data_IF_059689076260
#
_entry.id   IF_059689076260
#
_cell.length_a   1.000
_cell.length_b   1.000
_cell.length_c   1.000
_cell.angle_alpha   90.00
_cell.angle_beta   90.00
_cell.angle_gamma   90.00
#
_symmetry.space_group_name_H-M   'P 1'
#
loop_
_entity.id
_entity.type
_entity.pdbx_description
1 polymer ?
#
# COMPACT_ATOMS: atom_id res chain seq x y z
N UNK A 1 -5.67 15.99 -9.00
CA UNK A 1 -4.70 14.85 -8.12
C UNK A 1 -5.90 14.80 -6.76
N UNK A 2 -6.48 14.13 -6.63
CA UNK A 2 -7.23 14.06 -5.10
C UNK A 2 -6.79 13.03 -3.98
N UNK A 3 -5.71 12.44 -4.39
CA UNK A 3 -5.34 11.29 -2.90
C UNK A 3 -4.64 12.19 -1.57
N UNK A 4 -4.85 11.66 -0.49
CA UNK A 4 -3.97 11.91 0.19
C UNK A 4 -2.42 11.87 0.53
N UNK A 5 -1.67 12.77 0.12
CA UNK A 5 0.01 12.13 0.17
C UNK A 5 0.38 12.68 1.48
N UNK A 6 0.94 11.97 1.60
CA UNK A 6 1.59 12.09 2.91
C UNK A 6 3.32 11.81 3.47
N UNK A 7 4.40 12.87 3.84
CA UNK A 7 5.16 12.32 3.87
C UNK A 7 5.73 13.16 5.35
N UNK A 8 6.84 12.52 6.26
CA UNK A 8 7.07 12.98 8.00
C UNK A 8 8.85 13.26 7.04
N UNK A 9 9.00 12.89 6.03
CA UNK A 9 10.81 13.57 5.34
C UNK A 9 11.72 13.23 6.33
N UNK A 10 12.01 11.92 6.42
CA UNK A 10 12.49 11.27 7.36
C UNK A 10 13.43 9.73 6.67
N UNK A 11 13.15 10.39 5.41
CA UNK A 11 13.44 9.04 4.10
C UNK A 11 13.51 7.83 4.73
N UNK A 12 14.64 6.94 4.88
CA UNK A 12 14.48 5.59 4.97
C UNK A 12 14.32 5.13 6.53
N UNK A 13 14.98 6.45 7.24
CA UNK A 13 14.79 6.34 8.56
C UNK A 13 13.21 6.19 9.42
N UNK A 14 11.87 6.38 8.22
CA UNK A 14 10.93 6.25 8.38
C UNK A 14 10.66 5.38 9.66
N UNK A 15 9.58 5.30 10.34
CA UNK A 15 9.20 4.07 11.70
C UNK A 15 8.07 3.11 10.49
N UNK A 16 7.68 3.81 9.86
CA UNK A 16 6.22 3.31 9.32
C UNK A 16 6.94 2.27 8.24
N UNK A 17 8.05 2.60 7.73
CA UNK A 17 8.66 1.84 6.82
C UNK A 17 9.23 0.91 7.02
N UNK A 18 9.95 0.72 8.44
CA UNK A 18 10.37 -0.42 8.92
C UNK A 18 9.19 -1.48 9.78
N UNK A 19 7.68 -0.91 10.56
CA UNK A 19 6.96 -1.35 10.72
C UNK A 19 5.92 -1.92 9.28
N UNK A 20 6.19 -1.71 8.46
CA UNK A 20 5.14 -2.46 7.02
C UNK A 20 6.63 -2.88 6.14
N UNK A 21 8.12 -3.26 6.79
CA UNK A 21 8.63 -3.79 6.04
C UNK A 21 9.18 -3.70 4.76
N UNK A 22 9.21 -1.95 5.04
CA UNK A 22 9.36 -1.18 2.94
C UNK A 22 10.79 -1.29 3.03
N UNK A 23 11.16 -2.30 2.22
CA UNK A 23 12.62 -2.24 2.10
C UNK A 23 13.04 -1.52 0.58
N UNK A 24 12.34 -1.30 -0.40
CA UNK A 24 12.85 -1.43 -1.55
C UNK A 24 11.00 -0.18 -2.27
N UNK A 25 11.49 0.60 -2.74
CA UNK A 25 10.53 1.59 -3.38
C UNK A 25 10.60 1.49 -5.29
N UNK A 26 8.93 1.19 -5.97
CA UNK A 26 7.96 1.18 -5.25
C UNK A 26 7.38 0.52 -3.96
N UNK A 27 6.78 0.35 -3.11
CA UNK A 27 5.79 -0.71 -2.19
C UNK A 27 4.03 -0.13 -2.03
N UNK A 28 3.88 -1.98 -2.23
CA UNK A 28 2.52 -0.88 -2.52
C UNK A 28 1.14 -2.32 -1.55
N UNK A 29 0.50 -1.95 -0.95
CA UNK A 29 -0.52 -2.50 0.14
C UNK A 29 -2.22 -2.27 -0.07
N UNK A 30 -2.59 -3.55 0.18
CA UNK A 30 -4.03 -3.12 0.14
C UNK A 30 -4.98 -3.81 1.45
N UNK A 31 -5.50 -2.54 2.24
CA UNK A 31 -6.08 -2.89 3.51
C UNK A 31 -7.29 -3.02 3.14
N UNK A 32 -8.18 -3.81 4.09
CA UNK A 32 -9.63 -3.77 4.05
C UNK A 32 -10.38 -2.65 5.11
N UNK A 33 -11.79 -2.72 5.33
CA UNK A 33 -12.19 -1.64 5.96
C UNK A 33 -11.75 -2.01 7.76
N UNK A 34 -11.42 -3.21 8.22
CA UNK A 34 -11.05 -3.10 9.42
C UNK A 34 -9.54 -2.77 9.68
N UNK A 35 -9.03 -2.29 8.86
CA UNK A 35 -7.45 -2.18 8.43
C UNK A 35 -6.58 -2.98 8.35
N UNK A 36 -6.73 -4.39 7.85
CA UNK A 36 -6.23 -5.78 7.74
C UNK A 36 -5.46 -5.57 6.42
N UNK A 37 -4.21 -5.95 6.31
CA UNK A 37 -3.90 -5.61 4.67
C UNK A 37 -3.87 -7.16 4.15
N UNK A 38 -4.77 -7.16 3.28
CA UNK A 38 -5.72 -8.41 2.03
C UNK A 38 -4.16 -8.84 0.88
N UNK A 39 -3.61 -7.48 0.61
CA UNK A 39 -2.47 -7.40 -0.66
C UNK A 39 -1.29 -6.75 -0.55
N UNK A 40 -0.39 -7.15 -0.75
CA UNK A 40 0.75 -6.49 -0.65
C UNK A 40 1.90 -6.48 -2.31
N UNK A 41 2.74 -5.75 -2.46
CA UNK A 41 3.27 -5.55 -3.70
C UNK A 41 2.63 -6.13 -5.33
N UNK A 42 1.37 -5.74 -4.80
CA UNK A 42 1.17 -6.07 -6.67
C UNK A 42 0.98 -4.83 -7.15
N UNK A 43 1.41 -5.48 -8.74
CA UNK A 43 1.33 -3.97 -9.56
C UNK A 43 0.88 -3.86 -10.86
N UNK A 44 0.36 -3.06 -11.93
CA UNK A 44 -0.18 -2.81 -12.96
C UNK A 44 -1.24 -3.81 -13.32
N UNK A 45 -1.55 -4.48 -13.88
CA UNK A 45 -2.76 -5.35 -14.71
C UNK A 45 -3.40 -6.31 -13.09
N UNK A 46 -2.06 -6.78 -11.99
CA UNK A 46 -2.32 -7.59 -10.95
C UNK A 46 -3.04 -6.73 -10.13
N UNK A 47 -2.56 -5.77 -9.39
CA UNK A 47 -3.13 -4.58 -8.49
C UNK A 47 -4.90 -4.60 -8.86
N UNK A 48 -4.63 -4.02 -10.09
CA UNK A 48 -5.80 -3.89 -10.62
C UNK A 48 -7.87 -4.63 -10.71
N UNK A 49 -6.68 -6.40 -10.74
CA UNK A 49 -7.53 -7.38 -10.75
C UNK A 49 -7.92 -7.15 -9.36
N UNK A 50 -7.18 -7.22 -8.37
CA UNK A 50 -7.18 -7.65 -7.20
C UNK A 50 -8.16 -6.50 -6.38
N UNK A 51 -7.98 -5.49 -7.18
CA UNK A 51 -9.13 -4.20 -6.46
C UNK A 51 -10.41 -4.81 -6.78
N UNK A 52 -10.52 -4.62 -8.26
CA UNK A 52 -12.08 -5.32 -8.38
C UNK A 52 -12.27 -6.54 -7.94
N UNK A 53 -11.88 -7.31 -7.43
CA UNK A 53 -12.42 -8.82 -7.13
C UNK A 53 -12.77 -8.47 -5.69
N UNK A 54 -11.84 -7.48 -5.28
CA UNK A 54 -12.38 -7.26 -3.59
C UNK A 54 -13.46 -6.00 -3.70
N UNK A 55 -13.47 -5.53 -4.80
CA UNK A 55 -15.08 -4.53 -4.87
C UNK A 55 -16.52 -4.98 -5.26
N UNK A 56 -16.20 -5.91 -6.05
CA UNK A 56 -17.19 -7.15 -6.38
C UNK A 56 -17.96 -7.72 -5.32
N UNK A 57 -17.48 -7.46 -4.33
CA UNK A 57 -18.36 -8.20 -2.85
C UNK A 57 -19.06 -7.14 -2.01
#
# INVERSE_FOLDING_TARGET
MTWTHVSNLKFWDEPIAAQYHVESIPATFILDASGKVVAQDLRGPELRAKVLELLAK
#
